data_IF_175899724688
#
_entry.id   IF_175899724688
#
_cell.length_a   1.000
_cell.length_b   1.000
_cell.length_c   1.000
_cell.angle_alpha   90.00
_cell.angle_beta   90.00
_cell.angle_gamma   90.00
#
_symmetry.space_group_name_H-M   'P 1'
#
loop_
_entity.id
_entity.type
_entity.pdbx_description
1 polymer ?
#
# COMPACT_ATOMS: atom_id res chain seq x y z
N UNK A 1 -10.51 -19.40 8.90
CA UNK A 1 -10.58 -18.44 9.10
C UNK A 1 -9.46 -17.29 9.13
N UNK A 2 -9.76 -16.24 8.53
CA UNK A 2 -8.57 -15.34 7.62
C UNK A 2 -7.50 -14.95 8.00
N UNK A 3 -6.20 -16.00 8.41
CA UNK A 3 -5.16 -15.39 8.51
C UNK A 3 -4.59 -13.89 8.63
N UNK A 4 -4.87 -12.89 8.81
CA UNK A 4 -3.97 -11.27 8.69
C UNK A 4 -2.92 -11.69 9.06
N UNK A 5 -2.12 -11.39 7.38
CA UNK A 5 -0.50 -11.29 7.43
C UNK A 5 0.14 -10.15 8.05
N UNK A 6 1.17 -9.85 8.98
CA UNK A 6 1.16 -9.32 9.70
C UNK A 6 2.55 -8.28 8.47
N UNK A 7 2.40 -7.65 8.83
CA UNK A 7 3.95 -6.38 7.91
C UNK A 7 5.19 -6.91 8.25
N UNK A 8 5.79 -7.13 7.29
CA UNK A 8 7.40 -7.11 7.46
C UNK A 8 8.27 -6.20 7.89
N UNK A 9 7.87 -4.93 7.31
CA UNK A 9 8.46 -4.10 7.90
C UNK A 9 7.07 -3.28 8.25
N UNK A 10 7.10 -1.94 9.19
CA UNK A 10 5.93 -1.06 9.99
C UNK A 10 7.04 0.03 9.82
N UNK A 11 6.40 0.88 9.18
CA UNK A 11 7.22 2.46 9.40
C UNK A 11 6.16 3.60 9.65
N UNK A 12 6.38 4.23 10.65
CA UNK A 12 5.04 5.86 10.95
C UNK A 12 6.14 6.90 11.36
N UNK A 13 6.21 7.74 9.80
CA UNK A 13 6.79 8.63 9.91
C UNK A 13 6.07 10.49 9.71
N UNK A 14 6.59 11.28 9.37
CA UNK A 14 6.42 13.13 9.73
C UNK A 14 6.56 12.89 8.07
N UNK A 15 6.90 12.08 7.11
CA UNK A 15 6.84 12.67 6.06
C UNK A 15 7.02 10.95 4.81
N UNK A 16 6.47 11.21 3.58
CA UNK A 16 6.28 10.05 2.74
C UNK A 16 7.47 9.54 2.63
N UNK A 17 7.43 8.03 2.89
CA UNK A 17 8.18 6.92 2.55
C UNK A 17 8.77 6.27 0.90
N UNK A 18 7.45 6.33 0.32
CA UNK A 18 7.22 5.57 -0.74
C UNK A 18 6.89 6.72 -1.92
N UNK A 19 6.32 7.15 -1.37
CA UNK A 19 4.81 8.23 -2.03
C UNK A 19 5.71 9.48 -2.42
N UNK A 20 6.05 10.14 -2.88
CA UNK A 20 6.41 11.72 -3.74
C UNK A 20 5.89 12.43 -2.67
N UNK A 21 6.88 13.41 -2.73
CA UNK A 21 7.19 14.34 -1.45
C UNK A 21 5.59 15.44 -1.77
N UNK A 22 5.57 15.50 -3.19
CA UNK A 22 3.98 16.37 -3.76
C UNK A 22 2.86 15.39 -4.19
N UNK A 23 2.57 14.35 -3.34
CA UNK A 23 1.73 13.47 -3.99
C UNK A 23 0.67 13.84 -3.88
N UNK A 24 0.57 15.40 -2.90
CA UNK A 24 -0.99 15.97 -2.47
C UNK A 24 -0.93 17.29 -3.86
N UNK A 25 -0.13 16.87 -4.78
CA UNK A 25 -0.30 18.10 -5.71
C UNK A 25 -0.36 17.64 -7.01
N UNK A 26 0.11 16.13 -7.22
CA UNK A 26 -0.57 14.96 -8.05
C UNK A 26 -1.77 14.18 -8.13
N UNK A 27 -2.67 14.93 -8.60
CA UNK A 27 -4.20 14.70 -8.98
C UNK A 27 -3.56 13.69 -10.51
N UNK A 28 -3.47 12.46 -10.46
CA UNK A 28 -3.52 11.76 -12.16
C UNK A 28 -2.54 10.90 -12.05
N UNK A 29 -1.87 10.47 -11.43
CA UNK A 29 -0.80 9.25 -12.09
C UNK A 29 -1.45 7.91 -11.16
N UNK A 30 -2.20 7.19 -12.42
CA UNK A 30 -3.23 6.07 -11.91
C UNK A 30 -2.57 4.94 -11.97
N UNK A 31 -3.38 3.88 -11.32
CA UNK A 31 -2.61 2.05 -11.10
C UNK A 31 -1.72 2.04 -12.05
N UNK A 32 -0.35 2.23 -12.26
CA UNK A 32 0.77 2.31 -13.31
C UNK A 32 0.90 0.56 -13.32
N UNK A 33 0.35 -0.46 -14.70
CA UNK A 33 0.41 -2.00 -14.48
C UNK A 33 2.21 -2.01 -15.24
N UNK A 34 3.16 -2.00 -14.31
CA UNK A 34 4.47 -2.59 -14.71
C UNK A 34 4.67 -3.74 -15.12
N UNK A 35 5.24 -4.47 -15.95
CA UNK A 35 5.54 -5.63 -16.60
C UNK A 35 7.08 -6.29 -16.24
N UNK A 36 7.70 -6.91 -15.66
CA UNK A 36 8.88 -7.59 -15.95
C UNK A 36 8.91 -9.19 -15.66
N UNK A 37 9.43 -9.99 -16.63
CA UNK A 37 10.27 -11.64 -16.21
C UNK A 37 9.15 -12.00 -15.85
N UNK A 38 7.76 -12.32 -16.38
CA UNK A 38 6.46 -13.02 -15.26
C UNK A 38 5.94 -12.27 -14.21
N UNK A 39 6.26 -11.10 -14.13
CA UNK A 39 5.61 -10.26 -12.90
C UNK A 39 4.68 -9.20 -13.48
N UNK A 40 3.44 -9.05 -13.34
CA UNK A 40 2.52 -7.89 -13.46
C UNK A 40 3.00 -7.28 -11.99
N UNK A 41 3.37 -5.75 -11.52
CA UNK A 41 3.64 -5.18 -10.31
C UNK A 41 2.13 -3.91 -11.24
N UNK A 42 1.14 -4.35 -9.87
CA UNK A 42 0.89 -3.01 -10.03
C UNK A 42 0.76 -1.63 -9.06
N UNK A 43 1.57 -0.34 -9.30
CA UNK A 43 1.67 0.55 -8.54
C UNK A 43 0.75 1.75 -8.25
N UNK A 44 0.21 1.82 -7.39
CA UNK A 44 -0.98 3.47 -7.67
C UNK A 44 0.29 4.20 -6.90
N UNK A 45 0.32 5.44 -6.85
CA UNK A 45 0.58 6.88 -6.58
C UNK A 45 -0.37 7.91 -7.01
N UNK A 46 -0.46 8.92 -5.86
CA UNK A 46 -1.16 9.79 -5.78
C UNK A 46 -2.19 10.33 -4.91
N UNK A 47 -3.16 11.18 -4.30
CA UNK A 47 -2.89 12.40 -4.10
C UNK A 47 -4.20 11.71 -2.82
N UNK A 48 -3.91 10.46 -2.48
CA UNK A 48 -4.81 9.47 -1.70
C UNK A 48 -5.89 9.37 -2.47
N UNK A 49 -6.49 7.90 -1.94
CA UNK A 49 -7.86 7.30 -1.79
C UNK A 49 -7.87 6.67 -1.14
N UNK A 50 -9.35 6.66 -0.65
CA UNK A 50 -9.69 5.61 0.54
C UNK A 50 -9.58 4.29 0.87
N UNK A 51 -9.60 3.81 1.29
CA UNK A 51 -9.07 1.94 1.25
C UNK A 51 -10.18 1.50 0.41
N UNK A 52 -11.72 1.98 0.83
CA UNK A 52 -12.51 0.76 0.16
C UNK A 52 -13.12 1.38 -1.28
N UNK A 53 -12.63 2.60 -1.82
CA UNK A 53 -12.28 3.12 -3.11
C UNK A 53 -11.03 2.58 -4.11
N UNK A 54 -10.26 2.16 -3.55
CA UNK A 54 -8.43 1.77 -3.77
C UNK A 54 -8.71 0.47 -4.72
N UNK A 55 -7.92 0.77 -6.08
CA UNK A 55 -7.97 -0.07 -7.19
C UNK A 55 -7.75 -1.45 -6.95
N UNK A 56 -6.68 -1.57 -5.74
CA UNK A 56 -5.97 -3.00 -5.36
C UNK A 56 -6.92 -3.19 -3.93
N UNK A 57 -7.73 -3.12 -3.42
CA UNK A 57 -8.52 -2.94 -2.10
C UNK A 57 -8.39 -4.07 -2.67
N UNK A 58 -9.65 -5.29 -3.13
CA UNK A 58 -9.67 -6.90 -3.15
C UNK A 58 -8.34 -7.33 -3.26
N UNK A 59 -7.37 -6.82 -3.67
CA UNK A 59 -6.38 -7.98 -4.20
C UNK A 59 -5.50 -7.80 -2.78
N UNK A 60 -5.50 -6.70 -1.97
CA UNK A 60 -4.88 -6.83 -0.50
C UNK A 60 -5.89 -7.11 0.56
N UNK A 61 -7.39 -7.46 0.28
CA UNK A 61 -7.97 -8.14 1.07
C UNK A 61 -8.39 -9.86 0.89
N UNK A 62 -8.02 -10.26 -0.18
CA UNK A 62 -7.42 -11.88 -0.51
C UNK A 62 -6.34 -12.16 0.27
N UNK A 63 -5.24 -11.22 0.44
CA UNK A 63 -3.95 -11.74 1.06
C UNK A 63 -4.07 -11.32 2.26
N UNK A 64 -4.87 -10.74 2.91
CA UNK A 64 -5.74 -10.99 4.36
C UNK A 64 -4.45 -9.22 4.94
N UNK A 65 -4.73 -8.67 3.94
CA UNK A 65 -3.66 -7.29 4.01
C UNK A 65 -4.42 -6.23 4.16
N UNK A 66 -4.91 -5.85 5.26
CA UNK A 66 -6.05 -4.67 5.49
C UNK A 66 -4.99 -2.78 5.35
N UNK A 67 -5.54 -2.00 4.25
CA UNK A 67 -5.22 -1.05 4.25
C UNK A 67 -6.22 0.02 4.74
N UNK A 68 -6.39 -0.83 6.54
CA UNK A 68 -7.41 -0.20 6.87
C UNK A 68 -7.30 1.15 8.26
N UNK A 69 -6.07 1.41 8.93
CA UNK A 69 -5.63 2.03 9.34
C UNK A 69 -4.74 2.39 9.40
N UNK A 70 -4.49 3.80 10.53
CA UNK A 70 -2.72 4.47 10.52
C UNK A 70 -2.29 3.65 11.82
N UNK A 71 -1.15 3.51 11.48
CA UNK A 71 -0.02 2.79 12.67
C UNK A 71 0.35 4.21 13.77
N UNK A 72 0.12 4.96 13.87
CA UNK A 72 0.18 5.66 14.78
C UNK A 72 -0.65 6.25 15.89
N UNK A 73 -2.29 6.62 15.22
CA UNK A 73 -3.19 6.55 15.90
C UNK A 73 -4.31 5.07 15.99
N UNK A 74 -4.29 4.41 15.36
CA UNK A 74 -4.93 3.56 14.88
C UNK A 74 -6.21 4.51 14.18
N UNK A 75 -6.65 5.33 13.99
CA UNK A 75 -7.47 6.23 13.15
C UNK A 75 -8.21 5.15 11.88
N UNK A 76 -8.86 5.62 11.60
CA UNK A 76 -9.53 4.82 10.06
C UNK A 76 -9.75 6.02 9.18
N UNK A 77 -9.84 7.26 9.01
CA UNK A 77 -9.91 8.38 8.55
C UNK A 77 -8.12 8.43 7.66
N UNK A 78 -8.37 7.39 7.01
CA UNK A 78 -6.55 7.49 5.93
C UNK A 78 -7.07 7.21 4.23
N UNK A 79 -6.01 7.90 3.75
CA UNK A 79 -5.96 7.92 2.58
C UNK A 79 -4.64 7.26 2.08
N UNK A 80 -4.83 6.00 0.89
CA UNK A 80 -4.25 5.50 0.55
C UNK A 80 -3.31 6.43 -0.82
N UNK A 81 -2.18 6.76 -0.24
CA UNK A 81 -1.12 7.54 -1.43
C UNK A 81 -0.09 6.83 -2.42
N UNK A 82 0.44 5.32 -1.61
CA UNK A 82 1.13 4.39 -2.60
C UNK A 82 0.57 2.94 -1.86
N UNK A 83 0.39 2.15 -2.99
CA UNK A 83 0.10 0.83 -3.05
C UNK A 83 0.99 0.09 -4.07
N UNK A 84 1.07 -1.09 -3.73
CA UNK A 84 1.77 -2.09 -5.00
C UNK A 84 1.57 -3.35 -4.50
N UNK A 85 1.24 -4.09 -5.58
CA UNK A 85 0.85 -5.58 -5.66
C UNK A 85 1.74 -6.31 -6.68
N UNK A 86 1.72 -7.50 -6.48
CA UNK A 86 2.80 -7.83 -7.67
C UNK A 86 2.10 -9.37 -7.99
N UNK A 87 2.10 -9.72 -9.37
CA UNK A 87 1.22 -10.85 -9.55
C UNK A 87 2.20 -11.70 -10.62
N UNK A 88 2.09 -12.95 -11.14
CA UNK A 88 1.51 -14.00 -10.01
C UNK A 88 1.84 -14.42 -8.68
N UNK A 89 1.47 -14.09 -7.74
CA UNK A 89 2.03 -14.69 -6.28
C UNK A 89 2.43 -16.04 -6.34
N UNK A 90 2.35 -16.84 -7.04
CA UNK A 90 2.85 -18.33 -7.43
C UNK A 90 4.20 -18.61 -7.75
N UNK A 91 4.67 -17.90 -8.09
CA UNK A 91 6.19 -17.50 -8.91
C UNK A 91 7.08 -16.76 -7.69
N UNK A 92 6.78 -16.05 -6.75
CA UNK A 92 7.09 -15.67 -5.73
C UNK A 92 8.10 -15.92 -4.97
N UNK A 93 9.58 -15.22 -4.92
CA UNK A 93 10.18 -15.90 -4.25
C UNK A 93 10.38 -15.81 -2.56
N UNK A 94 10.89 -16.62 -1.85
CA UNK A 94 11.44 -16.45 -0.25
C UNK A 94 12.43 -15.03 -0.33
N UNK A 95 11.69 -13.54 0.32
CA UNK A 95 12.45 -12.49 0.35
C UNK A 95 11.74 -11.62 -0.73
N UNK A 96 10.83 -12.05 -1.51
CA UNK A 96 10.37 -10.82 -2.34
C UNK A 96 9.31 -10.61 -2.25
N UNK A 97 9.07 -8.63 -2.20
CA UNK A 97 7.90 -7.87 -2.12
C UNK A 97 6.79 -8.60 -2.56
N UNK A 98 5.76 -8.81 -1.86
CA UNK A 98 4.41 -9.41 -2.80
C UNK A 98 3.60 -7.83 -2.82
N UNK A 99 3.16 -7.55 -1.63
CA UNK A 99 2.69 -6.10 -1.76
C UNK A 99 3.26 -4.88 -0.55
N UNK A 100 3.01 -3.91 -0.56
CA UNK A 100 3.12 -2.73 0.71
C UNK A 100 2.32 -1.69 -0.34
N UNK A 101 2.32 -0.49 0.85
CA UNK A 101 1.22 0.19 0.93
C UNK A 101 1.50 1.55 1.68
N UNK A 102 1.28 2.65 1.12
CA UNK A 102 1.70 3.26 2.27
C UNK A 102 0.17 4.60 2.31
N UNK A 103 -0.26 4.89 3.90
CA UNK A 103 -1.05 6.10 4.23
C UNK A 103 -0.79 7.10 4.34
N UNK A 104 -1.61 8.36 4.59
CA UNK A 104 -1.48 9.30 5.06
C UNK A 104 -2.66 9.60 6.19
N UNK A 105 -2.44 9.92 7.22
CA UNK A 105 -4.05 9.68 8.07
C UNK A 105 -4.28 11.41 8.85
N UNK A 106 -5.49 11.49 8.44
CA UNK A 106 -5.58 13.09 8.38
C UNK A 106 -6.26 13.63 10.18
N UNK A 107 -5.97 12.43 10.80
CA UNK A 107 -6.45 12.59 12.36
C UNK A 107 -5.25 13.19 12.73
N UNK A 108 -3.94 12.54 12.73
CA UNK A 108 -2.72 12.71 13.08
C UNK A 108 -1.69 13.29 12.53
N UNK A 109 -1.70 13.26 10.90
CA UNK A 109 -1.16 14.10 10.28
C UNK A 109 0.11 13.23 10.06
N UNK A 110 0.28 11.81 10.47
CA UNK A 110 1.23 10.58 10.08
C UNK A 110 1.37 10.02 8.84
N UNK A 111 1.92 9.82 8.14
CA UNK A 111 2.14 8.41 7.00
C UNK A 111 2.78 6.87 7.93
N UNK A 112 1.99 6.36 7.48
CA UNK A 112 2.24 4.62 7.83
C UNK A 112 2.64 3.70 6.42
N UNK A 113 3.86 3.44 6.55
CA UNK A 113 4.39 2.27 5.50
C UNK A 113 4.73 0.99 5.87
N UNK A 114 3.54 0.17 5.03
CA UNK A 114 4.22 -1.52 5.31
C UNK A 114 4.46 -2.65 4.33
N UNK A 115 5.29 -2.85 3.96
CA UNK A 115 5.80 -3.92 3.21
C UNK A 115 4.93 -5.63 4.14
N UNK A 116 5.50 -6.45 3.11
CA UNK A 116 4.65 -7.68 2.85
C UNK A 116 5.42 -8.89 2.17
N UNK A 117 6.39 -8.92 2.91
CA UNK A 117 7.35 -10.45 1.84
C UNK A 117 6.60 -11.77 1.76
N UNK A 118 7.51 -12.67 0.81
CA UNK A 118 6.89 -13.86 0.79
C UNK A 118 8.17 -15.13 1.93
#
# INVERSE_FOLDING_TARGET
MTQWMLPSIEKVTKQPTKAALDYYKRFNQPCILTYSDNTITSIFQGTGIAPLQHPLEREFMMLGVPMSQCGHCLSREIEVIYARFDRPLEDARPGEIICAYEVFCEHCNYFTYREYIL
#
